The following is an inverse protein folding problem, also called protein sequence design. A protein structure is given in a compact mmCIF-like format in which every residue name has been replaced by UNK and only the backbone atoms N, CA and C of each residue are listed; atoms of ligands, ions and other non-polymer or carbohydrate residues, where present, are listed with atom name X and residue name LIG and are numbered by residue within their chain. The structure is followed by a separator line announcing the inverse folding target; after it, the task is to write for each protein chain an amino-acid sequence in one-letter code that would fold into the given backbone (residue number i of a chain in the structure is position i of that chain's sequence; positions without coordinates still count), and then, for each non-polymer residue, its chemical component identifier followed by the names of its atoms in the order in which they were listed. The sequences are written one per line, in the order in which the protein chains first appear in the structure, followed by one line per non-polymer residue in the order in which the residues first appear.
data_IF_485843013671
#
_entry.id   IF_485843013671
#
_cell.length_a   1.000
_cell.length_b   1.000
_cell.length_c   1.000
_cell.angle_alpha   90.00
_cell.angle_beta   90.00
_cell.angle_gamma   90.00
#
_symmetry.space_group_name_H-M   'P 1'
#
loop_
_entity.id
_entity.type
_entity.pdbx_description
1 polymer ?
#
# COMPACT_ATOMS: atom_id res chain seq x y z
N UNK A 1 -22.12 -26.37 -26.98
CA UNK A 1 -22.89 -25.09 -26.16
C UNK A 1 -22.67 -25.20 -24.88
N UNK A 2 -23.18 -26.03 -24.21
CA UNK A 2 -23.55 -25.76 -22.35
C UNK A 2 -22.34 -25.34 -21.51
N UNK A 3 -20.85 -26.12 -22.26
CA UNK A 3 -19.55 -25.67 -21.24
C UNK A 3 -19.15 -24.69 -21.86
N UNK A 4 -19.10 -24.00 -22.90
CA UNK A 4 -19.17 -22.34 -23.12
C UNK A 4 -19.49 -21.50 -22.64
N UNK A 5 -21.23 -21.85 -22.23
CA UNK A 5 -21.85 -20.89 -21.54
C UNK A 5 -21.64 -20.96 -19.82
N UNK A 6 -21.09 -21.72 -19.22
CA UNK A 6 -20.76 -21.95 -18.45
C UNK A 6 -19.46 -21.73 -18.13
N UNK A 7 -18.14 -21.39 -19.26
CA UNK A 7 -17.14 -21.05 -18.65
C UNK A 7 -16.91 -19.26 -19.06
N UNK A 8 -17.96 -19.17 -19.78
CA UNK A 8 -18.62 -17.35 -20.12
C UNK A 8 -18.83 -16.70 -18.55
N UNK A 9 -19.74 -17.36 -18.03
CA UNK A 9 -20.06 -17.17 -16.40
C UNK A 9 -19.05 -17.02 -15.46
N UNK A 10 -18.57 -18.45 -15.85
CA UNK A 10 -17.20 -18.12 -14.74
C UNK A 10 -16.40 -16.88 -14.91
N UNK A 11 -15.57 -16.34 -16.22
CA UNK A 11 -15.26 -15.31 -17.12
C UNK A 11 -15.47 -14.28 -16.00
N UNK A 12 -16.86 -14.03 -16.68
CA UNK A 12 -17.76 -12.76 -16.28
C UNK A 12 -17.51 -12.71 -14.80
N UNK A 13 -17.86 -13.48 -14.09
CA UNK A 13 -18.09 -13.61 -12.36
C UNK A 13 -16.43 -13.22 -11.98
N UNK A 14 -15.53 -13.66 -12.51
CA UNK A 14 -13.81 -13.57 -12.17
C UNK A 14 -13.57 -12.08 -12.75
N UNK A 15 -14.18 -11.59 -13.96
CA UNK A 15 -13.88 -10.54 -14.53
C UNK A 15 -14.45 -9.21 -13.51
N UNK A 16 -15.69 -9.18 -13.13
CA UNK A 16 -16.92 -8.45 -12.03
C UNK A 16 -15.91 -8.22 -10.41
N UNK A 17 -15.69 -9.30 -10.18
CA UNK A 17 -14.62 -9.33 -8.69
C UNK A 17 -13.37 -8.47 -9.01
N UNK A 18 -13.03 -8.82 -9.69
CA UNK A 18 -11.63 -8.35 -10.01
C UNK A 18 -11.92 -6.69 -10.15
N UNK A 19 -12.86 -6.59 -11.23
CA UNK A 19 -13.32 -4.76 -11.11
C UNK A 19 -13.66 -4.14 -10.03
N UNK A 20 -14.95 -5.46 -9.60
CA UNK A 20 -15.77 -4.71 -8.21
C UNK A 20 -14.12 -4.62 -6.68
N UNK A 21 -13.00 -5.10 -6.75
CA UNK A 21 -12.05 -4.98 -5.57
C UNK A 21 -11.04 -4.36 -6.21
N UNK A 22 -10.40 -3.54 -7.54
CA UNK A 22 -9.98 -2.33 -7.90
C UNK A 22 -10.56 -1.53 -7.32
N UNK A 23 -11.73 -0.94 -7.49
CA UNK A 23 -12.90 0.07 -7.12
C UNK A 23 -12.43 0.08 -5.38
N UNK A 24 -12.66 -0.80 -4.85
CA UNK A 24 -12.81 -0.82 -3.24
C UNK A 24 -11.57 -0.59 -3.31
N UNK A 25 -10.27 -1.13 -3.65
CA UNK A 25 -9.22 -0.57 -3.43
C UNK A 25 -8.64 0.81 -3.52
N UNK A 26 -9.37 1.38 -4.25
CA UNK A 26 -9.30 2.90 -4.66
C UNK A 26 -10.24 3.67 -3.40
N UNK A 27 -11.25 2.79 -3.08
CA UNK A 27 -11.46 3.80 -2.29
C UNK A 27 -11.24 3.88 -0.89
N UNK A 28 -10.76 2.11 -0.43
CA UNK A 28 -9.67 2.03 0.95
C UNK A 28 -8.43 3.05 1.12
N UNK A 29 -7.19 3.15 -0.59
CA UNK A 29 -6.83 3.93 -0.49
C UNK A 29 -7.15 5.30 0.31
N UNK A 30 -8.01 6.40 -0.33
CA UNK A 30 -8.31 7.13 -0.10
C UNK A 30 -8.29 7.23 1.47
N UNK A 31 -9.50 6.41 1.67
CA UNK A 31 -10.03 6.12 3.37
C UNK A 31 -8.61 6.29 4.57
N UNK A 32 -7.46 5.46 3.92
CA UNK A 32 -6.03 5.49 4.39
C UNK A 32 -5.59 7.11 4.27
N UNK A 33 -5.12 7.62 3.19
CA UNK A 33 -4.96 8.51 2.77
C UNK A 33 -5.56 9.98 3.81
N UNK A 34 -6.50 10.11 3.90
CA UNK A 34 -7.19 10.81 4.74
C UNK A 34 -6.88 10.81 6.37
N UNK A 35 -6.71 9.60 6.49
CA UNK A 35 -6.41 9.01 8.05
C UNK A 35 -4.54 9.99 8.00
N UNK A 36 -3.60 9.46 7.03
CA UNK A 36 -2.41 10.15 6.87
C UNK A 36 -2.37 11.51 6.81
N UNK A 37 -3.27 12.42 6.07
CA UNK A 37 -3.40 13.64 6.22
C UNK A 37 -3.75 13.92 7.50
N UNK A 38 -4.57 13.05 7.93
CA UNK A 38 -5.55 13.71 9.52
C UNK A 38 -4.15 13.63 10.84
N UNK A 39 -3.06 12.87 10.59
CA UNK A 39 -2.37 12.76 11.43
C UNK A 39 -1.67 13.51 11.05
N UNK A 40 -0.51 13.67 9.62
CA UNK A 40 0.15 15.20 9.90
C UNK A 40 -0.31 16.76 10.42
N UNK A 41 -1.84 16.55 10.44
CA UNK A 41 -2.16 18.01 11.07
C UNK A 41 -2.23 17.75 12.59
N UNK A 42 -2.64 16.75 13.18
CA UNK A 42 -2.66 16.62 14.50
C UNK A 42 -2.06 15.89 15.19
N UNK A 43 -1.05 15.62 14.61
CA UNK A 43 0.48 14.18 15.26
C UNK A 43 0.08 13.19 15.83
N UNK A 44 -1.18 12.63 15.52
CA UNK A 44 -2.04 11.29 15.94
C UNK A 44 -2.48 10.50 14.50
N UNK A 45 -1.76 9.59 14.96
CA UNK A 45 -2.34 8.51 13.93
C UNK A 45 -3.26 7.36 15.09
N UNK A 46 -4.51 7.32 14.14
CA UNK A 46 -5.77 6.16 14.29
C UNK A 46 -5.22 5.24 13.43
N UNK A 47 -4.55 4.34 13.80
CA UNK A 47 -4.63 2.82 12.93
C UNK A 47 -3.81 1.88 14.22
N UNK A 48 -3.79 1.02 13.34
CA UNK A 48 -3.19 -0.53 14.22
C UNK A 48 -1.87 -0.49 13.26
N UNK A 49 -1.11 -1.44 13.97
CA UNK A 49 0.20 -2.37 13.28
C UNK A 49 -0.66 -3.45 12.52
N UNK A 50 -0.25 -3.62 11.40
CA UNK A 50 0.00 -4.94 10.80
C UNK A 50 -0.39 -6.14 11.24
N UNK A 51 -1.03 -6.97 11.01
CA UNK A 51 -0.96 -8.32 11.70
C UNK A 51 0.37 -9.27 11.72
N UNK A 52 1.16 -8.68 10.35
CA UNK A 52 2.26 -9.60 10.55
C UNK A 52 3.86 -8.54 11.13
N UNK A 53 3.66 -7.15 11.52
CA UNK A 53 4.39 -6.64 12.48
C UNK A 53 5.31 -7.26 13.46
N UNK A 54 5.08 -8.70 14.26
CA UNK A 54 5.98 -9.57 15.11
C UNK A 54 6.23 -10.78 14.49
N UNK A 55 6.28 -10.35 12.93
CA UNK A 55 7.03 -11.31 12.35
C UNK A 55 8.31 -10.84 11.51
N UNK A 56 9.68 -11.21 11.91
CA UNK A 56 10.78 -10.54 11.59
C UNK A 56 10.90 -10.67 9.76
N UNK A 57 10.67 -11.84 9.45
CA UNK A 57 10.59 -12.32 7.76
C UNK A 57 9.82 -11.74 7.09
N UNK A 58 8.90 -11.10 7.76
CA UNK A 58 7.61 -10.72 6.63
C UNK A 58 8.03 -8.88 7.14
N UNK A 59 8.68 -8.67 7.85
CA UNK A 59 9.26 -7.18 8.07
C UNK A 59 10.22 -6.84 6.43
N UNK A 60 11.13 -7.59 6.94
CA UNK A 60 12.11 -8.01 5.34
C UNK A 60 11.65 -8.05 4.34
N UNK A 61 10.73 -9.01 4.23
CA UNK A 61 9.92 -8.86 2.47
C UNK A 61 9.37 -7.69 2.32
N UNK A 62 8.69 -7.25 3.31
CA UNK A 62 7.62 -5.36 3.26
C UNK A 62 8.52 -4.72 2.88
N UNK A 63 9.86 -4.95 3.46
CA UNK A 63 11.12 -3.46 3.59
C UNK A 63 11.22 -3.63 2.05
N UNK A 64 11.88 -4.54 1.96
CA UNK A 64 12.38 -5.41 0.08
C UNK A 64 11.44 -5.07 -0.92
N UNK A 65 10.48 -5.28 -0.63
CA UNK A 65 8.53 -4.89 -1.64
C UNK A 65 9.04 -2.93 -1.72
N UNK A 66 8.52 -2.52 -0.89
CA UNK A 66 8.62 -1.29 -1.30
C UNK A 66 9.72 -0.64 -1.47
N UNK A 67 11.17 -1.03 -1.36
CA UNK A 67 12.16 -0.24 -1.75
C UNK A 67 12.57 -0.54 -3.40
N UNK A 68 12.13 -1.94 -3.33
CA UNK A 68 12.56 -2.46 -5.21
C UNK A 68 10.96 -1.93 -6.03
N UNK A 69 10.06 -1.80 -5.28
CA UNK A 69 8.96 -0.77 -6.16
C UNK A 69 9.25 0.47 -6.31
N UNK A 70 9.93 1.39 -5.21
CA UNK A 70 10.35 2.62 -5.78
C UNK A 70 11.56 3.00 -6.48
N UNK A 71 12.53 2.02 -5.89
CA UNK A 71 13.34 1.90 -7.31
C UNK A 71 13.47 1.93 -8.69
N UNK A 72 11.93 0.76 -8.90
CA UNK A 72 11.72 0.46 -10.27
C UNK A 72 11.13 2.07 -11.29
N UNK A 73 10.53 2.72 -9.87
CA UNK A 73 9.86 3.96 -10.40
C UNK A 73 10.96 5.30 -10.91
N UNK A 74 12.08 4.83 -10.46
CA UNK A 74 13.40 5.92 -10.51
C UNK A 74 13.30 6.72 -9.13
N UNK A 75 12.84 6.21 -8.32
CA UNK A 75 13.02 7.24 -6.63
C UNK A 75 14.44 7.05 -6.48
N UNK A 76 15.60 7.82 -5.95
CA UNK A 76 16.76 7.75 -5.85
C UNK A 76 17.01 7.60 -4.55
N UNK A 77 18.03 6.66 -4.50
CA UNK A 77 18.35 6.31 -3.13
C UNK A 77 19.09 7.63 -1.63
N UNK A 78 19.45 8.61 -2.21
CA UNK A 78 19.65 9.69 -1.14
C UNK A 78 18.01 9.81 -0.60
N UNK A 79 17.24 9.85 -1.22
CA UNK A 79 15.70 10.15 -0.89
C UNK A 79 15.12 8.89 -0.10
N UNK A 80 15.54 7.51 -0.60
CA UNK A 80 15.01 6.66 0.32
C UNK A 80 15.41 5.75 1.34
N UNK A 81 16.98 6.64 1.33
CA UNK A 81 17.55 6.18 3.01
C UNK A 81 16.92 6.89 3.96
N UNK A 82 16.88 8.48 4.28
CA UNK A 82 16.13 8.93 5.19
C UNK A 82 14.81 8.42 5.34
N UNK A 83 13.84 8.12 4.63
CA UNK A 83 12.75 7.42 4.91
C UNK A 83 12.37 6.12 5.23
N UNK A 84 13.88 5.75 4.98
CA UNK A 84 13.70 4.06 5.63
C UNK A 84 14.49 4.17 6.97
N UNK A 85 15.71 5.04 7.31
CA UNK A 85 16.28 4.70 8.44
C UNK A 85 15.82 5.71 9.89
N UNK A 86 15.24 6.75 8.63
CA UNK A 86 14.09 7.36 10.40
C UNK A 86 12.77 6.57 10.83
N UNK A 87 12.90 6.38 12.01
CA UNK A 87 11.79 5.48 12.81
C UNK A 87 10.23 6.60 12.65
N UNK A 88 10.32 7.04 13.01
CA UNK A 88 9.00 8.10 12.70
C UNK A 88 8.44 8.12 11.05
N UNK A 89 8.91 8.48 10.24
CA UNK A 89 8.81 7.70 8.80
C UNK A 89 8.20 6.30 8.62
N UNK A 90 9.55 5.61 8.63
CA UNK A 90 8.81 4.27 9.01
C UNK A 90 7.49 3.93 9.40
N UNK A 91 7.77 4.29 10.80
CA UNK A 91 6.20 3.94 11.64
C UNK A 91 5.16 4.13 10.86
N UNK A 92 5.11 5.52 10.35
CA UNK A 92 4.19 6.19 9.70
C UNK A 92 3.57 5.24 8.65
N UNK A 93 4.92 4.65 7.62
CA UNK A 93 4.04 3.85 6.72
C UNK A 93 3.98 2.35 7.16
N UNK A 94 4.34 2.05 8.18
CA UNK A 94 3.93 0.61 8.72
C UNK A 94 2.68 0.94 8.95
N UNK A 95 1.98 1.99 9.61
CA UNK A 95 0.27 2.17 10.09
C UNK A 95 -0.57 2.50 9.04
N UNK A 96 0.30 3.01 7.90
CA UNK A 96 -0.46 3.42 6.56
C UNK A 96 -0.66 1.67 6.30
N UNK A 97 -0.22 0.99 5.94
CA UNK A 97 -0.03 -0.89 5.86
C UNK A 97 -0.78 -1.08 7.01
N UNK A 98 -0.91 -1.18 7.76
CA UNK A 98 -2.02 -1.98 8.82
C UNK A 98 -3.40 -1.14 8.84
N UNK A 99 -3.66 0.23 8.35
CA UNK A 99 -4.44 0.91 8.02
C UNK A 99 -5.50 0.07 6.78
N UNK A 100 -4.43 -0.47 5.95
CA UNK A 100 -4.59 -1.27 4.74
C UNK A 100 -5.47 -2.53 4.74
N UNK A 101 -4.55 -3.48 5.80
CA UNK A 101 -5.23 -4.58 5.84
C UNK A 101 -6.24 -4.37 6.83
N UNK A 102 -6.67 -3.67 7.51
CA UNK A 102 -8.05 -3.46 8.34
C UNK A 102 -9.02 -3.66 7.18
N UNK A 103 -8.97 -2.85 6.06
CA UNK A 103 -9.71 -2.60 4.66
C UNK A 103 -9.97 -3.71 4.13
N UNK A 104 -8.91 -4.90 4.06
CA UNK A 104 -9.08 -6.30 3.67
C UNK A 104 -8.13 -6.68 2.75
N UNK A 105 -6.96 -5.78 2.32
CA UNK A 105 -5.96 -5.52 1.44
C UNK A 105 -5.04 -6.49 1.75
N UNK A 106 -4.13 -7.51 0.45
CA UNK A 106 -3.40 -8.29 1.05
C UNK A 106 -2.30 -7.68 0.92
N UNK A 107 -1.29 -8.74 2.24
CA UNK A 107 -0.13 -8.23 2.16
C UNK A 107 0.95 -7.52 0.77
N UNK A 108 1.01 -7.66 -0.02
CA UNK A 108 1.49 -7.16 -1.20
C UNK A 108 1.18 -5.77 -1.88
N UNK A 109 -1.16 -5.88 -1.32
CA UNK A 109 -1.34 -4.44 -1.82
C UNK A 109 -0.89 -3.33 -0.75
N UNK A 110 -0.68 -3.74 0.56
CA UNK A 110 -0.29 -3.23 1.22
C UNK A 110 0.77 -2.32 0.98
N UNK A 111 2.10 -3.32 0.47
CA UNK A 111 3.46 -2.78 0.23
C UNK A 111 3.12 -1.69 -1.24
N UNK A 112 2.59 -2.34 -1.84
CA UNK A 112 2.18 -1.20 -3.15
C UNK A 112 1.38 -0.34 -2.73
N UNK A 113 1.15 -0.09 -1.79
CA UNK A 113 0.33 1.52 -1.41
C UNK A 113 1.40 2.24 -0.93
N UNK A 114 1.91 1.56 0.26
CA UNK A 114 3.11 2.26 1.08
C UNK A 114 4.43 2.71 -0.66
N UNK A 115 4.58 1.46 -0.95
CA UNK A 115 5.40 1.89 -2.15
C UNK A 115 4.98 3.39 -2.97
N UNK A 116 3.50 3.59 -3.40
CA UNK A 116 2.61 4.56 -4.09
C UNK A 116 2.92 6.11 -2.73
N UNK A 117 3.00 5.70 -1.93
CA UNK A 117 3.12 7.03 -1.10
C UNK A 117 4.30 7.38 -1.24
N UNK A 118 5.49 6.61 -0.93
CA UNK A 118 7.47 6.93 -1.18
C UNK A 118 7.35 8.07 -2.70
N UNK A 119 6.73 7.04 -3.39
CA UNK A 119 6.83 7.44 -4.75
C UNK A 119 6.19 9.08 -5.24
N UNK A 120 4.98 9.34 -4.66
CA UNK A 120 4.44 10.35 -4.56
C UNK A 120 4.69 11.93 -3.73
N UNK A 121 5.88 11.22 -2.44
CA UNK A 121 6.50 11.82 -1.44
C UNK A 121 7.77 12.70 -2.69
N UNK A 122 8.93 11.70 -3.17
CA UNK A 122 9.29 11.90 -3.96
C UNK A 122 9.07 13.08 -5.48
N UNK A 123 8.13 12.84 -5.99
CA UNK A 123 7.25 13.32 -7.05
C UNK A 123 7.12 14.55 -7.11
N UNK A 124 6.62 14.95 -5.34
CA UNK A 124 6.96 16.57 -4.69
C UNK A 124 7.90 17.03 -4.66
N UNK A 125 8.40 16.03 -3.69
CA UNK A 125 9.87 16.69 -3.27
C UNK A 125 10.38 17.60 -5.12
N UNK A 126 10.88 16.87 -6.28
CA UNK A 126 10.95 17.10 -7.76
C UNK A 126 10.62 18.29 -8.04
N UNK A 127 9.35 18.93 -8.13
CA UNK A 127 8.68 19.68 -8.62
C UNK A 127 8.81 21.01 -7.70
N UNK A 128 9.24 20.63 -6.19
CA UNK A 128 9.20 21.94 -5.27
C UNK A 128 10.30 22.66 -5.26
#
# INVERSE_FOLDING_TARGET
MLYIILLLVVLFIGWSYIKARVRINEANKMQVMRKLNNMEKTGVFEGSYPSWMSNKNRIEEFLGMIVAGAKRRNVPEYFLNPVISDKEHMKKLILAAGAMEQQGSSFEEQAMFVSDIIIEAWNREKHS
#
